data_IF_997124575714
#
_entry.id   IF_997124575714
#
_cell.length_a   1.000
_cell.length_b   1.000
_cell.length_c   1.000
_cell.angle_alpha   90.00
_cell.angle_beta   90.00
_cell.angle_gamma   90.00
#
_symmetry.space_group_name_H-M   'P 1'
#
loop_
_entity.id
_entity.type
_entity.pdbx_description
1 polymer ?
#
# COMPACT_ATOMS: atom_id res chain seq x y z
N UNK A 1 -8.81 -27.67 19.64
CA UNK A 1 -8.72 -26.38 19.87
C UNK A 1 -9.77 -25.07 19.66
N UNK A 2 -10.78 -24.86 21.26
CA UNK A 2 -12.07 -24.70 20.47
C UNK A 2 -11.39 -23.32 20.14
N UNK A 3 -12.03 -22.58 18.74
CA UNK A 3 -11.95 -21.44 17.94
C UNK A 3 -12.98 -20.78 19.19
N UNK A 4 -12.39 -19.27 19.63
CA UNK A 4 -13.39 -18.34 19.80
C UNK A 4 -13.81 -17.71 19.10
N UNK A 5 -15.27 -17.97 18.42
CA UNK A 5 -15.85 -17.03 17.87
C UNK A 5 -15.79 -15.53 18.48
N UNK A 6 -15.02 -14.59 18.45
CA UNK A 6 -14.85 -13.12 18.72
C UNK A 6 -15.82 -12.60 17.73
N UNK A 7 -16.71 -12.04 18.62
CA UNK A 7 -18.16 -11.33 18.11
C UNK A 7 -17.23 -10.22 17.15
N UNK A 8 -17.35 -10.56 15.75
CA UNK A 8 -17.05 -9.49 14.84
C UNK A 8 -17.75 -8.45 14.55
N UNK A 9 -17.09 -7.22 15.64
CA UNK A 9 -18.26 -5.78 14.99
C UNK A 9 -17.81 -5.59 13.89
N UNK A 10 -18.82 -5.57 12.47
CA UNK A 10 -19.09 -5.13 11.51
C UNK A 10 -19.59 -3.95 11.51
N UNK A 11 -18.79 -3.12 11.05
CA UNK A 11 -18.89 -1.37 10.64
C UNK A 11 -18.75 -1.21 9.97
N UNK A 12 -19.46 -0.28 9.22
CA UNK A 12 -19.23 0.83 8.15
C UNK A 12 -18.47 1.77 7.89
N UNK A 13 -17.71 2.11 7.13
CA UNK A 13 -16.69 3.22 6.65
C UNK A 13 -17.58 4.62 7.21
N UNK A 14 -18.29 4.73 7.07
CA UNK A 14 -18.98 5.64 7.58
C UNK A 14 -19.52 6.20 9.14
N UNK A 15 -19.67 4.72 9.19
CA UNK A 15 -19.64 4.98 11.11
C UNK A 15 -18.31 5.24 11.77
N UNK A 16 -16.85 4.72 11.29
CA UNK A 16 -16.01 5.08 11.35
C UNK A 16 -15.09 6.29 11.17
N UNK A 17 -15.80 6.93 9.87
CA UNK A 17 -15.59 8.38 9.72
C UNK A 17 -16.32 9.13 10.78
N UNK A 18 -17.37 8.86 11.29
CA UNK A 18 -18.19 9.46 12.07
C UNK A 18 -18.00 9.58 13.64
N UNK A 19 -16.98 8.49 13.79
CA UNK A 19 -16.23 7.98 15.50
C UNK A 19 -16.04 9.71 15.55
N UNK A 20 -16.15 10.15 16.69
CA UNK A 20 -15.16 11.05 17.90
C UNK A 20 -13.93 9.99 18.04
N UNK A 21 -12.84 11.25 17.97
CA UNK A 21 -11.80 10.02 18.63
C UNK A 21 -11.01 11.03 19.47
N UNK A 22 -10.71 11.07 20.49
CA UNK A 22 -10.21 12.30 21.58
C UNK A 22 -8.67 12.32 20.83
N UNK A 23 -8.37 13.28 19.75
CA UNK A 23 -6.98 13.06 19.47
C UNK A 23 -6.43 14.44 19.75
N UNK A 24 -5.04 14.64 20.17
CA UNK A 24 -4.08 15.43 20.10
C UNK A 24 -4.84 16.84 18.91
N UNK A 25 -4.28 18.09 18.80
CA UNK A 25 -5.01 18.95 18.03
C UNK A 25 -4.36 19.25 16.80
N UNK A 26 -2.77 19.15 16.60
CA UNK A 26 -1.85 18.55 15.19
C UNK A 26 -2.40 16.98 14.90
N UNK A 27 -2.81 16.18 15.37
CA UNK A 27 -3.48 15.29 14.65
C UNK A 27 -5.10 14.86 14.41
N UNK A 28 -5.38 16.09 15.15
CA UNK A 28 -6.80 16.47 14.55
C UNK A 28 -6.98 17.17 13.10
N UNK A 29 -6.06 18.25 13.09
CA UNK A 29 -5.64 18.99 12.31
C UNK A 29 -5.02 18.07 10.62
N UNK A 30 -4.33 16.70 11.40
CA UNK A 30 -3.89 16.05 9.60
C UNK A 30 -4.66 14.69 9.73
N UNK A 31 -5.95 14.06 10.78
CA UNK A 31 -6.83 13.45 10.53
C UNK A 31 -7.53 14.31 9.66
N UNK A 32 -7.97 15.72 9.77
CA UNK A 32 -9.16 16.31 8.75
C UNK A 32 -8.71 16.69 7.23
N UNK A 33 -7.48 17.14 6.70
CA UNK A 33 -6.70 16.67 5.98
C UNK A 33 -6.98 15.16 5.30
N UNK A 34 -6.64 14.16 5.70
CA UNK A 34 -6.92 12.73 5.54
C UNK A 34 -7.99 12.07 5.16
N UNK A 35 -8.91 13.12 5.89
CA UNK A 35 -10.48 12.82 5.45
C UNK A 35 -10.97 13.45 4.32
N UNK A 36 -10.60 15.05 4.26
CA UNK A 36 -10.94 15.59 2.59
C UNK A 36 -10.11 14.44 1.66
N UNK A 37 -8.91 13.75 1.75
CA UNK A 37 -8.37 12.76 0.87
C UNK A 37 -9.34 11.91 0.57
N UNK A 38 -10.04 11.53 1.74
CA UNK A 38 -11.09 9.58 1.46
C UNK A 38 -12.26 10.38 0.78
N UNK A 39 -12.85 11.65 0.86
CA UNK A 39 -13.62 12.41 -0.11
C UNK A 39 -13.49 12.39 -1.31
N UNK A 40 -12.63 13.33 -1.46
CA UNK A 40 -12.32 13.28 -2.88
C UNK A 40 -11.51 12.47 -3.71
N UNK A 41 -11.10 10.97 -3.13
CA UNK A 41 -10.49 9.84 -4.02
C UNK A 41 -11.21 8.83 -4.05
N UNK A 42 -12.04 8.24 -2.89
CA UNK A 42 -12.60 6.82 -2.77
C UNK A 42 -14.05 6.74 -3.69
N UNK A 43 -14.22 5.92 -4.36
CA UNK A 43 -15.56 5.99 -5.23
C UNK A 43 -16.81 6.32 -4.69
N UNK A 44 -17.70 6.81 -4.75
CA UNK A 44 -18.95 6.58 -4.59
C UNK A 44 -19.76 5.32 -3.97
N UNK A 45 -20.42 5.68 -2.60
CA UNK A 45 -20.68 4.34 -1.63
C UNK A 45 -19.87 4.03 -1.09
N UNK A 46 -18.55 4.33 -1.36
CA UNK A 46 -17.23 3.92 -0.05
C UNK A 46 -17.81 3.85 1.64
N UNK A 47 -18.32 5.00 2.08
CA UNK A 47 -19.13 5.20 3.16
C UNK A 47 -19.97 3.55 3.58
N UNK A 48 -20.22 2.98 2.62
CA UNK A 48 -21.43 2.04 3.15
C UNK A 48 -20.15 0.59 3.22
N UNK A 49 -19.32 0.52 2.50
CA UNK A 49 -18.00 -0.56 2.64
C UNK A 49 -18.52 -0.74 4.17
N UNK A 50 -18.44 -2.38 4.34
CA UNK A 50 -18.60 -3.26 5.99
C UNK A 50 -16.68 -3.64 5.99
N UNK A 51 -16.31 -3.40 7.12
CA UNK A 51 -15.07 -3.21 7.20
C UNK A 51 -15.50 -4.26 8.93
N UNK A 52 -14.35 -4.91 9.89
CA UNK A 52 -14.29 -5.48 11.00
C UNK A 52 -13.17 -4.24 11.52
N UNK A 53 -13.90 -3.33 12.59
CA UNK A 53 -13.14 -2.76 13.46
C UNK A 53 -12.02 -3.13 13.98
N UNK A 54 -10.76 -3.91 13.56
CA UNK A 54 -9.86 -4.42 14.63
C UNK A 54 -8.99 -3.25 15.30
N UNK A 55 -8.25 -3.42 16.53
CA UNK A 55 -7.36 -2.85 16.98
C UNK A 55 -5.83 -3.37 16.25
N UNK A 56 -5.15 -2.20 16.49
CA UNK A 56 -3.27 -1.99 15.57
C UNK A 56 -3.10 -3.98 16.28
N UNK A 57 -3.24 -3.65 17.65
CA UNK A 57 -2.51 -4.90 18.26
C UNK A 57 -2.81 -6.40 18.08
N UNK A 58 -4.24 -5.96 17.94
CA UNK A 58 -5.43 -7.46 17.23
C UNK A 58 -4.75 -7.76 16.07
N UNK A 59 -4.48 -7.09 14.66
CA UNK A 59 -3.80 -7.09 13.25
C UNK A 59 -2.45 -7.32 13.42
N UNK A 60 -1.22 -6.95 14.31
CA UNK A 60 -0.03 -6.51 14.08
C UNK A 60 0.39 -7.08 15.09
N UNK A 61 -0.25 -7.45 16.11
CA UNK A 61 0.50 -7.79 17.63
C UNK A 61 1.04 -6.70 18.19
N UNK A 62 1.82 -6.56 19.32
CA UNK A 62 2.41 -5.22 20.05
C UNK A 62 3.23 -4.72 19.24
N UNK A 63 4.11 -5.36 18.54
CA UNK A 63 5.22 -4.94 18.02
C UNK A 63 4.64 -5.03 16.22
N UNK A 64 4.66 -3.84 15.93
CA UNK A 64 4.68 -4.08 13.98
C UNK A 64 6.09 -4.58 13.72
N UNK A 65 6.14 -5.56 12.69
CA UNK A 65 7.05 -6.10 12.15
C UNK A 65 7.35 -5.13 10.92
N UNK A 66 9.03 -4.92 10.89
CA UNK A 66 9.36 -3.66 10.03
C UNK A 66 8.93 -4.59 8.28
N UNK A 67 8.74 -5.43 8.15
CA UNK A 67 8.70 -6.48 6.86
C UNK A 67 7.04 -6.12 6.62
N UNK A 68 6.23 -6.21 7.74
CA UNK A 68 5.05 -5.94 7.55
C UNK A 68 4.33 -4.42 6.89
N UNK A 69 5.50 -3.96 7.97
CA UNK A 69 5.00 -2.50 7.84
C UNK A 69 5.47 -1.66 6.40
N UNK A 70 6.41 -2.16 5.90
CA UNK A 70 6.97 -1.21 4.81
C UNK A 70 5.98 -2.39 3.22
N UNK A 71 5.22 -3.62 3.49
CA UNK A 71 4.46 -3.97 2.55
C UNK A 71 2.74 -3.45 2.92
N UNK A 72 2.74 -2.91 3.86
CA UNK A 72 1.60 -2.01 4.04
C UNK A 72 0.99 -1.33 3.25
N UNK A 73 0.18 -1.09 2.45
CA UNK A 73 -0.07 0.13 1.49
C UNK A 73 -1.98 0.77 1.50
N UNK A 74 -1.77 1.80 1.82
CA UNK A 74 -3.17 2.22 2.25
C UNK A 74 -4.39 2.82 0.61
N UNK A 75 -5.39 2.38 0.55
CA UNK A 75 -6.41 2.96 -0.57
C UNK A 75 -6.31 4.42 -0.75
N UNK A 76 -4.82 5.19 -0.43
CA UNK A 76 -5.06 6.65 -0.57
C UNK A 76 -3.91 7.07 -1.42
N UNK A 77 -3.87 8.39 -2.51
CA UNK A 77 -2.78 8.49 -2.72
C UNK A 77 -1.25 9.01 -2.34
N UNK A 78 -0.27 8.49 -2.03
CA UNK A 78 1.11 9.08 -1.48
C UNK A 78 1.23 9.90 -1.53
N UNK A 79 1.02 10.56 -2.68
CA UNK A 79 1.57 12.19 -2.94
C UNK A 79 0.55 12.94 -1.74
N UNK A 80 -0.26 12.64 -1.93
CA UNK A 80 -1.26 13.69 -1.11
C UNK A 80 -1.49 13.63 0.04
N UNK A 81 -0.88 12.27 0.66
CA UNK A 81 -0.92 11.58 1.68
C UNK A 81 0.40 12.17 2.71
N UNK A 82 1.23 12.27 1.97
CA UNK A 82 2.60 12.96 2.63
C UNK A 82 2.29 14.51 2.71
N UNK A 83 1.44 15.13 1.72
CA UNK A 83 1.40 16.57 1.81
C UNK A 83 0.42 16.92 2.93
N UNK A 84 -0.31 16.03 3.10
CA UNK A 84 -1.34 15.77 4.53
C UNK A 84 -0.46 16.24 5.46
N UNK A 85 0.85 15.47 6.06
CA UNK A 85 1.16 15.57 7.23
C UNK A 85 2.39 16.46 7.02
N UNK A 86 3.07 16.83 5.88
CA UNK A 86 4.04 17.90 5.69
C UNK A 86 3.99 18.63 4.35
N UNK A 87 2.84 19.47 4.63
CA UNK A 87 2.60 20.30 3.12
C UNK A 87 3.63 21.11 2.60
N UNK A 88 5.20 21.51 3.12
CA UNK A 88 6.26 21.61 2.40
C UNK A 88 7.59 20.63 2.08
N UNK A 89 7.06 19.35 2.49
CA UNK A 89 8.30 18.08 2.39
C UNK A 89 8.23 18.35 0.70
N UNK A 90 9.47 18.86 0.40
CA UNK A 90 10.90 18.35 -1.40
C UNK A 90 10.89 16.69 -1.13
N UNK A 91 11.01 16.09 -0.18
CA UNK A 91 11.50 15.12 -0.49
C UNK A 91 10.83 14.25 1.18
N UNK A 92 10.90 12.50 0.73
CA UNK A 92 10.27 12.15 2.13
C UNK A 92 11.33 10.77 2.26
N UNK A 93 12.27 11.06 3.40
CA UNK A 93 13.21 9.95 3.89
C UNK A 93 12.25 8.62 4.55
N UNK A 94 12.73 7.51 4.47
CA UNK A 94 12.20 6.31 5.05
C UNK A 94 11.81 5.86 6.29
N UNK A 95 12.58 6.61 6.83
CA UNK A 95 11.78 7.02 8.27
C UNK A 95 11.00 8.15 8.60
N UNK A 96 10.83 9.12 8.06
CA UNK A 96 9.65 9.57 8.02
C UNK A 96 8.26 8.92 7.24
N UNK A 97 8.26 8.19 6.29
CA UNK A 97 7.51 7.49 5.41
C UNK A 97 7.02 6.41 6.54
N UNK A 98 7.82 6.02 7.15
CA UNK A 98 7.31 4.74 8.62
C UNK A 98 6.36 5.51 9.38
N UNK A 99 6.75 6.38 9.73
CA UNK A 99 6.08 7.36 10.75
C UNK A 99 5.03 7.35 10.54
N UNK A 100 4.82 7.84 9.53
CA UNK A 100 3.69 8.66 9.14
C UNK A 100 2.43 7.23 9.13
N UNK A 101 3.00 5.89 8.28
CA UNK A 101 2.43 4.60 8.35
C UNK A 101 1.83 4.24 10.07
N UNK A 102 2.81 4.27 10.51
CA UNK A 102 2.37 3.94 12.18
C UNK A 102 1.30 4.74 12.66
N UNK A 103 1.37 6.42 12.41
CA UNK A 103 0.57 7.10 12.76
C UNK A 103 -0.79 6.75 12.42
N UNK A 104 -0.79 6.46 10.94
CA UNK A 104 -2.43 5.89 10.23
C UNK A 104 -2.55 4.44 10.74
N UNK A 105 -1.73 3.25 11.22
CA UNK A 105 -2.52 2.65 12.16
C UNK A 105 -2.84 3.42 13.42
N UNK A 106 -3.20 4.03 13.58
CA UNK A 106 -3.65 4.68 15.10
C UNK A 106 -4.80 4.82 14.63
N UNK A 107 -5.37 5.09 13.81
CA UNK A 107 -6.88 5.43 13.82
C UNK A 107 -7.38 4.60 12.51
N UNK A 108 -8.82 4.16 12.92
CA UNK A 108 -9.27 3.19 12.98
C UNK A 108 -10.03 2.86 11.46
N UNK A 109 -10.35 4.27 11.16
CA UNK A 109 -10.80 4.82 9.48
C UNK A 109 -9.50 4.41 8.72
N UNK A 110 -8.34 4.73 9.59
CA UNK A 110 -6.96 4.15 8.01
C UNK A 110 -6.67 3.13 7.97
N UNK A 111 -6.85 2.40 9.32
CA UNK A 111 -6.67 0.73 9.17
C UNK A 111 -7.77 0.46 8.57
N UNK A 112 -8.72 0.43 8.04
CA UNK A 112 -9.40 0.39 7.57
C UNK A 112 -9.53 0.54 5.86
N UNK A 113 -8.77 1.20 5.48
CA UNK A 113 -7.81 1.31 4.26
C UNK A 113 -6.52 1.03 3.90
N UNK A 114 -6.49 -0.33 4.62
CA UNK A 114 -5.39 -0.85 3.91
C UNK A 114 -5.83 -1.94 3.47
N UNK A 115 -4.93 -2.33 1.94
CA UNK A 115 -5.55 -2.63 0.91
C UNK A 115 -4.05 -3.80 0.74
N UNK A 116 -2.94 -3.72 1.39
CA UNK A 116 -1.54 -4.71 1.38
C UNK A 116 -1.14 -4.54 2.74
N UNK A 117 -0.84 -5.61 3.35
CA UNK A 117 -0.88 -7.19 2.90
C UNK A 117 -2.11 -7.86 2.84
N UNK A 118 -2.18 -8.77 1.80
CA UNK A 118 -3.28 -9.62 1.41
C UNK A 118 -4.21 -9.87 2.85
N UNK A 119 -3.30 -10.67 3.30
CA UNK A 119 -3.54 -10.96 4.79
C UNK A 119 -4.50 -10.27 5.51
N UNK A 120 -4.13 -8.77 6.39
CA UNK A 120 -4.32 -8.13 6.56
C UNK A 120 -5.67 -7.20 6.06
N UNK A 121 -5.79 -7.19 4.75
CA UNK A 121 -6.94 -6.67 3.78
C UNK A 121 -8.19 -8.14 4.48
N UNK A 122 -7.73 -9.04 4.17
CA UNK A 122 -9.06 -10.39 4.41
C UNK A 122 -9.36 -10.25 5.80
N UNK A 123 -8.36 -10.05 6.79
CA UNK A 123 -8.72 -9.85 8.04
C UNK A 123 -9.49 -8.21 8.37
N UNK A 124 -9.71 -7.44 7.82
CA UNK A 124 -10.23 -6.27 8.02
C UNK A 124 -11.61 -6.06 7.08
N UNK A 125 -11.64 -7.04 6.26
CA UNK A 125 -13.15 -6.82 5.58
C UNK A 125 -13.73 -8.78 6.04
N UNK A 126 -13.11 -9.54 7.31
CA UNK A 126 -13.74 -10.65 7.33
C UNK A 126 -13.92 -11.92 6.31
N UNK A 127 -13.77 -11.75 4.91
CA UNK A 127 -13.62 -12.52 4.03
C UNK A 127 -12.62 -11.95 2.43
N UNK A 128 -11.96 -12.94 2.06
CA UNK A 128 -11.53 -12.61 0.74
C UNK A 128 -12.05 -12.08 -0.25
N UNK A 129 -13.26 -12.81 -0.30
CA UNK A 129 -14.08 -12.15 -1.52
C UNK A 129 -14.31 -11.00 -1.55
N UNK A 130 -14.66 -9.99 0.16
CA UNK A 130 -15.05 -8.83 0.08
C UNK A 130 -13.50 -8.01 -0.19
N UNK A 131 -12.49 -8.57 -0.30
CA UNK A 131 -11.05 -7.72 0.22
C UNK A 131 -10.49 -7.64 -1.13
N UNK A 132 -11.39 -8.70 -2.25
CA UNK A 132 -11.27 -8.33 -3.93
C UNK A 132 -12.28 -7.56 -4.20
N UNK A 133 -13.40 -7.62 -3.66
CA UNK A 133 -14.02 -6.29 -4.55
C UNK A 133 -13.60 -5.10 -3.68
N UNK A 134 -12.89 -4.76 -2.74
CA UNK A 134 -12.28 -3.28 -2.19
C UNK A 134 -11.36 -3.07 -3.32
N UNK A 135 -10.50 -4.36 -3.68
CA UNK A 135 -9.58 -4.25 -4.34
C UNK A 135 -8.99 -3.35 -5.77
N UNK A 136 -10.88 -4.45 -6.38
CA UNK A 136 -11.18 -3.63 -7.47
C UNK A 136 -12.24 -2.36 -7.45
N UNK A 137 -12.48 -2.13 -6.37
CA UNK A 137 -13.41 -0.30 -6.87
C UNK A 137 -12.01 0.49 -6.56
N UNK A 138 -11.52 0.57 -5.46
CA UNK A 138 -9.86 1.07 -5.78
C UNK A 138 -8.66 0.72 -6.81
N UNK A 139 -8.88 0.44 -7.99
CA UNK A 139 -8.54 -0.36 -8.90
C UNK A 139 -7.95 1.27 -9.71
N UNK A 140 -8.86 1.91 -9.88
CA UNK A 140 -8.56 3.02 -10.94
C UNK A 140 -7.28 4.06 -9.82
N UNK A 141 -7.73 3.65 -9.00
CA UNK A 141 -6.43 5.02 -7.78
C UNK A 141 -4.97 3.97 -7.38
N UNK A 142 -4.97 2.59 -7.54
CA UNK A 142 -3.88 2.32 -7.65
C UNK A 142 -2.28 2.92 -8.14
N UNK A 143 -2.57 4.08 -9.50
CA UNK A 143 -1.33 4.22 -9.91
C UNK A 143 -1.09 5.91 -9.48
N UNK A 144 -2.06 6.16 -8.16
CA UNK A 144 -1.57 7.08 -7.29
C UNK A 144 -0.60 6.79 -6.25
N UNK A 145 -1.25 5.78 -5.93
CA UNK A 145 -0.75 5.00 -4.56
C UNK A 145 1.08 4.16 -4.80
N UNK A 146 1.93 5.50 -5.30
CA UNK A 146 3.08 5.26 -5.83
C UNK A 146 3.96 4.48 -4.58
N UNK A 147 4.89 3.60 -4.68
CA UNK A 147 6.25 3.79 -3.55
C UNK A 147 7.09 5.09 -3.56
N UNK A 148 7.88 4.70 -2.19
CA UNK A 148 8.28 6.19 -1.63
C UNK A 148 9.36 6.99 -2.70
N UNK A 149 9.76 5.85 -2.78
CA UNK A 149 11.13 6.53 -3.99
C UNK A 149 10.05 7.06 -5.23
N UNK A 150 9.40 6.84 -5.89
CA UNK A 150 8.51 7.93 -6.66
C UNK A 150 8.10 8.84 -5.84
N UNK A 151 7.32 8.84 -5.04
CA UNK A 151 6.73 10.06 -4.02
C UNK A 151 7.99 11.28 -4.07
N UNK A 152 9.10 10.76 -3.57
CA UNK A 152 9.68 11.74 -3.18
C UNK A 152 10.69 12.22 -4.45
N UNK A 153 10.35 11.41 -5.29
CA UNK A 153 10.92 11.85 -7.08
C UNK A 153 9.75 13.69 -7.35
N UNK A 154 8.45 13.05 -7.32
CA UNK A 154 7.21 13.75 -7.51
C UNK A 154 7.56 14.85 -6.63
N UNK A 155 7.64 14.86 -5.43
CA UNK A 155 7.98 15.68 -4.82
C UNK A 155 9.16 17.04 -5.06
N UNK A 156 10.38 16.57 -5.45
CA UNK A 156 11.04 16.87 -6.28
C UNK A 156 10.91 17.77 -7.46
N UNK A 157 10.30 16.93 -8.13
CA UNK A 157 9.73 17.83 -9.55
C UNK A 157 8.77 18.44 -9.25
N UNK A 158 7.92 18.66 -8.51
CA UNK A 158 6.72 19.60 -8.28
C UNK A 158 7.48 21.09 -7.68
N UNK A 159 8.42 21.21 -7.21
CA UNK A 159 9.43 22.04 -6.57
C UNK A 159 10.17 22.89 -7.45
N UNK A 160 10.21 22.70 -8.80
CA UNK A 160 11.21 23.19 -10.12
C UNK A 160 10.23 22.93 -11.24
N UNK A 161 8.84 23.64 -11.26
CA UNK A 161 8.03 23.97 -12.25
C UNK A 161 7.72 24.93 -12.88
N UNK A 162 8.88 26.47 -12.56
CA UNK A 162 9.24 27.09 -13.87
C UNK A 162 10.92 26.44 -14.26
N UNK A 163 11.05 25.58 -15.35
CA UNK A 163 11.21 26.33 -16.78
C UNK A 163 11.31 24.56 -17.75
N UNK A 164 10.26 24.86 -19.17
CA UNK A 164 10.32 24.38 -20.22
C UNK A 164 11.41 23.03 -20.25
N UNK A 165 10.75 22.01 -21.03
CA UNK A 165 11.31 20.68 -21.97
C UNK A 165 11.45 19.57 -21.90
N UNK A 166 10.34 19.20 -21.86
CA UNK A 166 10.79 17.56 -22.99
C UNK A 166 12.00 16.99 -23.14
N UNK A 167 12.55 15.91 -22.50
CA UNK A 167 13.28 15.08 -22.28
C UNK A 167 12.91 13.78 -22.67
N UNK A 168 12.88 13.31 -24.08
CA UNK A 168 12.45 11.97 -24.27
C UNK A 168 14.34 11.46 -24.43
N UNK A 169 14.42 10.61 -23.53
CA UNK A 169 15.85 9.83 -23.80
C UNK A 169 15.27 8.22 -24.23
N UNK A 170 15.05 8.45 -25.37
CA UNK A 170 14.95 7.21 -26.53
C UNK A 170 16.61 7.26 -26.73
N UNK A 171 17.48 6.22 -27.16
CA UNK A 171 18.17 5.66 -27.77
C UNK A 171 19.78 6.40 -27.34
N UNK A 172 21.14 5.44 -28.02
CA UNK A 172 21.40 4.50 -28.69
C UNK A 172 22.55 3.54 -27.73
N UNK A 173 22.98 2.76 -28.11
CA UNK A 173 23.20 1.16 -29.33
C UNK A 173 24.15 1.82 -29.81
N UNK A 174 25.68 0.91 -29.62
CA UNK A 174 26.01 0.17 -30.66
C UNK A 174 27.34 -0.40 -30.20
N UNK A 175 28.53 -0.91 -30.73
CA UNK A 175 28.23 -2.18 -31.28
C UNK A 175 29.02 -3.19 -31.30
N UNK A 176 29.05 -4.24 -32.12
CA UNK A 176 29.84 -5.43 -32.62
C UNK A 176 31.34 -6.13 -31.99
N UNK A 177 31.44 -6.92 -31.89
CA UNK A 177 32.33 -7.93 -33.14
C UNK A 177 32.21 -9.28 -32.71
N UNK A 178 32.28 -9.83 -34.00
CA UNK A 178 32.10 -11.33 -33.87
C UNK A 178 33.24 -11.96 -33.59
N UNK A 179 33.10 -13.56 -33.15
CA UNK A 179 33.71 -14.85 -33.94
C UNK A 179 33.19 -16.04 -33.60
N UNK A 180 32.72 -16.96 -34.39
CA UNK A 180 33.02 -18.14 -34.59
C UNK A 180 32.59 -19.30 -33.33
N UNK A 181 31.22 -19.76 -33.92
CA UNK A 181 30.93 -21.67 -33.66
C UNK A 181 32.01 -22.22 -34.07
N UNK A 182 32.57 -23.48 -33.16
CA UNK A 182 31.24 -24.55 -33.79
C UNK A 182 31.22 -25.53 -32.74
N UNK A 183 29.88 -26.82 -32.93
CA UNK A 183 29.85 -28.38 -32.94
C UNK A 183 29.16 -28.83 -31.87
N UNK A 184 28.20 -29.02 -32.20
CA UNK A 184 27.24 -30.35 -31.64
C UNK A 184 28.08 -31.47 -30.34
N UNK A 185 27.42 -31.94 -29.57
CA UNK A 185 26.99 -33.21 -29.40
C UNK A 185 25.81 -33.25 -28.41
N UNK A 186 25.36 -35.09 -28.87
CA UNK A 186 24.23 -35.34 -28.16
C UNK A 186 24.16 -35.91 -26.81
N UNK A 187 22.62 -36.32 -26.45
CA UNK A 187 22.56 -36.65 -24.85
C UNK A 187 23.36 -38.25 -24.72
N UNK A 188 22.77 -38.60 -23.92
CA UNK A 188 21.54 -39.31 -23.43
C UNK A 188 21.22 -39.64 -21.50
N UNK A 189 20.00 -39.26 -21.61
CA UNK A 189 19.23 -40.00 -20.60
C UNK A 189 19.59 -41.15 -19.86
N UNK A 190 19.45 -41.00 -18.30
CA UNK A 190 19.98 -42.08 -17.87
C UNK A 190 18.95 -42.31 -16.84
N UNK A 191 18.11 -43.46 -16.81
CA UNK A 191 16.48 -44.07 -16.43
C UNK A 191 16.96 -44.53 -15.32
N UNK A 192 16.56 -44.87 -14.68
CA UNK A 192 16.33 -46.09 -13.65
C UNK A 192 16.88 -46.47 -12.12
N UNK A 193 15.91 -46.83 -11.15
CA UNK A 193 15.62 -47.64 -10.52
C UNK A 193 15.00 -47.59 -8.84
N UNK A 194 13.77 -47.79 -8.54
CA UNK A 194 12.82 -48.34 -7.20
C UNK A 194 13.89 -49.64 -6.95
N UNK A 195 13.92 -49.61 -6.03
CA UNK A 195 14.06 -51.25 -4.90
C UNK A 195 13.02 -50.69 -3.22
N UNK A 196 12.19 -51.88 -3.66
CA UNK A 196 11.53 -51.77 -2.81
C UNK A 196 11.77 -53.09 -2.24
N UNK A 197 12.39 -53.37 -0.97
CA UNK A 197 12.46 -54.26 -0.10
C UNK A 197 12.46 -53.87 1.88
#
# INVERSE_FOLDING_TARGET
MIQMAMATNFVTLGELWSSHVEMEEEDEAIFSRIKVLIENHLPDGWRDWKVIDWKKEDLFGKKIDHKVLNKIRFALPTLELVKAFYPEATSVGEKTYRNIKLRLLDWNLCRALIMSPRQVACQLRGSMAQAELFNKAVEPLKHTMRSRELTSEALSTDGESNYTSRSKRRRCQSSSSDDEYPVRTEKPMKRRRRVLS
#
